data_IF_826038527120
#
_entry.id   IF_826038527120
#
_cell.length_a   1.000
_cell.length_b   1.000
_cell.length_c   1.000
_cell.angle_alpha   90.00
_cell.angle_beta   90.00
_cell.angle_gamma   90.00
#
_symmetry.space_group_name_H-M   'P 1'
#
loop_
_entity.id
_entity.type
_entity.pdbx_description
1 polymer ?
#
# COMPACT_ATOMS: atom_id res chain seq x y z
N UNK A 1 1.09 7.80 -18.03
CA UNK A 1 0.57 6.28 -17.98
C UNK A 1 -0.51 6.22 -17.06
N UNK A 2 -0.89 6.87 -16.34
CA UNK A 2 -2.07 6.80 -15.85
C UNK A 2 -3.47 7.02 -16.44
N UNK A 3 -3.74 7.55 -17.37
CA UNK A 3 -4.96 7.51 -18.16
C UNK A 3 -4.70 6.11 -19.54
N UNK A 4 -3.58 5.44 -19.38
CA UNK A 4 -3.77 4.79 -20.47
C UNK A 4 -3.77 3.22 -19.95
N UNK A 5 -3.69 3.31 -18.80
CA UNK A 5 -3.82 1.93 -17.45
C UNK A 5 -5.32 2.14 -17.28
N UNK A 6 -5.81 3.08 -17.02
CA UNK A 6 -7.32 3.43 -16.56
C UNK A 6 -7.99 3.08 -17.97
N UNK A 7 -8.02 3.43 -19.21
CA UNK A 7 -8.57 2.88 -20.58
C UNK A 7 -8.36 1.23 -20.68
N UNK A 8 -7.27 0.54 -20.24
CA UNK A 8 -7.03 -0.76 -20.18
C UNK A 8 -8.05 -1.19 -19.38
N UNK A 9 -7.92 -1.22 -18.29
CA UNK A 9 -8.74 -1.76 -16.70
C UNK A 9 -10.63 -1.93 -16.82
N UNK A 10 -10.96 -0.60 -17.73
CA UNK A 10 -12.32 -0.38 -17.76
C UNK A 10 -13.02 -0.94 -18.90
N UNK A 11 -11.76 -0.74 -20.17
CA UNK A 11 -12.33 -0.87 -21.42
C UNK A 11 -11.92 -2.56 -22.44
N UNK A 12 -11.06 -3.30 -21.69
CA UNK A 12 -10.27 -4.07 -21.63
C UNK A 12 -10.97 -5.36 -21.01
N UNK A 13 -11.09 -6.95 -21.31
CA UNK A 13 -10.80 -8.46 -20.95
C UNK A 13 -11.13 -8.30 -19.52
N UNK A 14 -11.63 -8.78 -19.07
CA UNK A 14 -11.57 -9.04 -17.44
C UNK A 14 -10.53 -9.88 -17.06
N UNK A 15 -9.99 -9.00 -15.82
CA UNK A 15 -8.55 -9.22 -15.32
C UNK A 15 -8.90 -10.79 -14.94
N UNK A 16 -8.15 -11.88 -14.91
CA UNK A 16 -8.00 -12.94 -14.88
C UNK A 16 -7.91 -12.99 -13.05
N UNK A 17 -8.74 -13.85 -12.69
CA UNK A 17 -8.77 -14.13 -10.86
C UNK A 17 -7.59 -13.80 -10.48
N UNK A 18 -6.00 -14.42 -10.97
CA UNK A 18 -4.60 -14.54 -10.33
C UNK A 18 -3.95 -12.84 -10.45
N UNK A 19 -4.25 -12.27 -11.75
CA UNK A 19 -4.53 -10.10 -11.60
C UNK A 19 -4.95 -9.29 -10.87
N UNK A 20 -6.39 -10.06 -10.49
CA UNK A 20 -6.73 -8.95 -9.97
C UNK A 20 -6.41 -8.50 -8.77
N UNK A 21 -5.43 -8.63 -8.07
CA UNK A 21 -4.45 -7.59 -6.71
C UNK A 21 -3.38 -6.83 -7.62
N UNK A 22 -3.38 -6.96 -8.51
CA UNK A 22 -2.00 -5.86 -9.40
C UNK A 22 -3.08 -4.55 -9.59
N UNK A 23 -4.85 -4.65 -9.40
CA UNK A 23 -5.30 -3.36 -9.19
C UNK A 23 -5.57 -2.63 -8.05
N UNK A 24 -4.82 -3.49 -6.96
CA UNK A 24 -4.59 -2.52 -5.21
C UNK A 24 -2.85 -1.56 -5.73
N UNK A 25 -2.58 -2.10 -6.52
CA UNK A 25 -1.06 -1.24 -7.10
C UNK A 25 -1.51 0.21 -7.13
N UNK A 26 -2.90 0.55 -8.19
CA UNK A 26 -3.03 1.76 -8.26
C UNK A 26 -3.68 2.90 -7.37
N UNK A 27 -3.78 2.52 -5.94
CA UNK A 27 -4.09 3.06 -4.82
C UNK A 27 -2.50 3.25 -4.04
N UNK A 28 -1.45 3.25 -4.68
CA UNK A 28 -0.06 3.27 -4.17
C UNK A 28 0.24 5.11 -4.38
N UNK A 29 -0.03 5.64 -6.10
CA UNK A 29 0.43 6.54 -6.27
C UNK A 29 0.56 7.92 -5.61
N UNK A 30 -0.59 8.23 -4.73
CA UNK A 30 -0.83 9.07 -4.13
C UNK A 30 -0.10 9.21 -3.02
N UNK A 31 0.17 8.13 -1.91
CA UNK A 31 0.80 8.39 -0.72
C UNK A 31 2.75 8.21 -1.08
N UNK A 32 2.68 7.53 -2.57
CA UNK A 32 4.27 7.52 -3.10
C UNK A 32 4.43 8.95 -3.87
N UNK A 33 3.93 9.65 -3.84
CA UNK A 33 3.92 11.16 -4.26
C UNK A 33 3.93 11.87 -3.03
N UNK A 34 3.06 11.57 -2.21
CA UNK A 34 3.29 12.65 -0.53
C UNK A 34 4.06 12.35 -0.15
N UNK A 35 5.08 11.26 -0.10
CA UNK A 35 6.61 10.79 0.57
C UNK A 35 7.39 11.28 0.18
N UNK A 36 7.42 11.20 -1.57
CA UNK A 36 8.07 12.11 -2.55
C UNK A 36 8.29 13.33 -1.79
N UNK A 37 7.32 13.56 -2.19
CA UNK A 37 7.48 15.37 -1.81
C UNK A 37 7.15 15.72 -1.12
N UNK A 38 7.12 15.60 0.20
CA UNK A 38 8.05 15.64 1.52
C UNK A 38 9.71 15.70 1.76
N UNK A 39 9.89 14.32 0.78
CA UNK A 39 11.56 13.89 0.86
C UNK A 39 12.42 15.30 0.08
N UNK A 40 11.78 15.80 -1.36
CA UNK A 40 12.56 16.28 -1.96
C UNK A 40 12.33 17.74 -2.48
N UNK A 41 11.43 18.12 -1.34
CA UNK A 41 10.98 19.45 -1.78
C UNK A 41 11.32 20.25 -0.31
N UNK A 42 12.37 20.96 -0.49
CA UNK A 42 12.35 21.78 0.74
C UNK A 42 11.20 22.65 1.42
N UNK A 43 10.58 23.45 0.43
CA UNK A 43 9.14 24.11 1.32
C UNK A 43 8.11 23.81 0.52
N UNK A 44 7.79 22.19 1.26
CA UNK A 44 6.69 22.03 0.42
C UNK A 44 5.17 22.69 1.21
N UNK A 45 3.99 23.04 -0.12
CA UNK A 45 3.18 23.70 -0.09
C UNK A 45 1.95 22.49 1.14
N UNK A 46 1.55 23.06 1.76
CA UNK A 46 0.53 22.94 2.64
C UNK A 46 -0.95 22.35 2.27
N UNK A 47 -1.53 22.62 1.15
CA UNK A 47 -2.19 22.36 0.33
C UNK A 47 -2.44 21.90 -0.32
N UNK A 48 -0.68 21.01 -0.96
CA UNK A 48 -0.35 20.02 -1.98
C UNK A 48 -0.39 18.72 -0.76
N UNK A 49 0.42 18.63 0.47
CA UNK A 49 0.26 17.75 1.44
C UNK A 49 -1.50 17.22 1.62
N UNK A 50 -1.74 18.27 2.04
CA UNK A 50 -3.80 18.16 2.45
C UNK A 50 -4.50 16.99 1.01
N UNK A 51 -4.04 17.61 -0.06
CA UNK A 51 -4.56 16.94 -1.20
C UNK A 51 -4.25 15.55 -1.38
N UNK A 52 -3.23 15.37 -1.33
CA UNK A 52 -2.01 14.30 -1.99
C UNK A 52 -2.49 12.96 -0.70
N UNK A 53 -2.74 13.87 0.81
CA UNK A 53 -2.92 12.88 2.19
C UNK A 53 -4.17 12.93 2.19
N UNK A 54 -5.42 13.73 1.52
CA UNK A 54 -6.60 13.18 1.46
C UNK A 54 -7.06 11.71 0.52
N UNK A 55 -6.20 12.06 -0.56
CA UNK A 55 -6.47 11.11 -1.70
C UNK A 55 -5.58 9.88 -1.15
N UNK A 56 -4.67 9.48 -0.67
CA UNK A 56 -3.74 8.53 -0.38
C UNK A 56 -4.54 8.31 0.75
N UNK A 57 -5.06 8.44 1.92
CA UNK A 57 -6.49 7.73 3.24
C UNK A 57 -7.49 6.89 2.29
N UNK A 58 -8.12 7.74 1.42
CA UNK A 58 -9.30 7.39 0.49
C UNK A 58 -8.67 5.93 -0.15
N UNK A 59 -7.58 5.90 -0.99
CA UNK A 59 -6.95 4.79 -1.58
C UNK A 59 -6.53 3.85 -0.42
N UNK A 60 -6.14 4.21 0.05
CA UNK A 60 -5.68 3.49 1.56
C UNK A 60 -6.89 2.60 2.29
N UNK A 61 -8.16 2.94 2.46
CA UNK A 61 -9.35 2.96 2.83
C UNK A 61 -9.82 1.25 1.48
N UNK A 62 -9.57 1.92 0.21
CA UNK A 62 -10.35 1.30 -1.12
C UNK A 62 -9.23 -0.52 -0.82
N UNK A 63 -7.77 -0.43 -0.54
CA UNK A 63 -7.13 -1.32 -0.44
C UNK A 63 -7.38 -2.49 0.41
N UNK A 64 -7.95 -1.68 1.81
CA UNK A 64 -8.31 -2.35 2.92
C UNK A 64 -9.10 -3.08 2.80
N UNK A 65 -10.61 -2.53 2.28
CA UNK A 65 -11.54 -3.12 1.52
C UNK A 65 -11.15 -4.51 0.63
N UNK A 66 -10.72 -3.99 -0.08
CA UNK A 66 -10.44 -5.09 -1.32
C UNK A 66 -9.36 -6.46 -0.93
N UNK A 67 -8.60 -6.00 -0.06
CA UNK A 67 -7.47 -6.97 0.57
C UNK A 67 -8.60 -8.11 1.26
N UNK A 68 -9.79 -7.89 1.98
CA UNK A 68 -10.61 -8.77 2.68
C UNK A 68 -10.94 -9.55 2.18
N UNK A 69 -11.97 -9.10 0.76
CA UNK A 69 -12.47 -10.02 -0.43
C UNK A 69 -11.16 -11.06 -1.36
N UNK A 70 -9.84 -10.27 -0.98
CA UNK A 70 -8.91 -10.72 -2.44
C UNK A 70 -7.65 -11.74 -1.69
N UNK A 71 -7.57 -11.28 -0.09
CA UNK A 71 -7.09 -12.96 1.07
C UNK A 71 -8.14 -14.08 0.78
N UNK A 72 -9.21 -13.85 0.05
CA UNK A 72 -10.31 -15.53 0.24
C UNK A 72 -9.85 -15.90 -1.28
N UNK A 73 -9.35 -15.41 -2.23
CA UNK A 73 -8.54 -16.25 -3.06
C UNK A 73 -7.26 -17.61 -2.83
N UNK A 74 -7.25 -18.77 -3.91
CA UNK A 74 -6.25 -18.98 -4.07
C UNK A 74 -5.24 -18.42 -4.18
N UNK A 75 -3.97 -19.10 -3.73
CA UNK A 75 -2.41 -18.25 -3.58
C UNK A 75 -2.37 -18.06 -5.15
N UNK A 76 -2.17 -16.48 -5.53
CA UNK A 76 -1.53 -16.27 -6.77
C UNK A 76 -0.02 -15.44 -6.10
N UNK A 77 0.81 -15.67 -7.54
CA UNK A 77 2.08 -14.40 -7.57
C UNK A 77 1.43 -13.24 -7.26
N UNK A 78 0.12 -12.45 -7.74
CA UNK A 78 -0.04 -11.15 -7.80
C UNK A 78 -0.24 -11.17 -5.96
N UNK A 79 -0.52 -11.85 -5.25
CA UNK A 79 -0.46 -11.21 -3.76
C UNK A 79 -0.07 -9.94 -3.21
N UNK A 80 1.46 -10.51 -4.40
CA UNK A 80 2.35 -9.29 -3.92
C UNK A 80 2.78 -7.87 -3.92
N UNK A 81 1.59 -7.52 -4.88
CA UNK A 81 0.87 -6.25 -5.24
C UNK A 81 -0.06 -5.78 -4.31
N UNK A 82 -0.19 -6.65 -2.67
CA UNK A 82 -0.84 -5.53 -1.77
C UNK A 82 0.50 -4.94 -0.78
N UNK A 83 1.34 -5.38 -0.78
CA UNK A 83 2.54 -5.07 -0.33
C UNK A 83 3.07 -3.53 -0.36
N UNK A 84 2.99 -3.08 -1.74
CA UNK A 84 3.89 -1.75 -1.79
C UNK A 84 3.24 -0.90 -1.21
N UNK A 85 1.27 -0.72 -1.79
CA UNK A 85 0.54 -0.20 -1.55
C UNK A 85 -0.21 0.39 0.27
N UNK A 86 0.41 -0.62 0.64
CA UNK A 86 0.11 -0.46 2.56
C UNK A 86 1.45 -0.16 2.99
N UNK A 87 2.58 -0.65 3.03
CA UNK A 87 3.97 -0.11 3.02
C UNK A 87 4.02 1.59 3.02
N UNK A 88 3.78 1.54 1.46
CA UNK A 88 4.04 3.46 1.24
C UNK A 88 3.39 4.16 1.89
N UNK A 89 1.90 3.79 2.33
CA UNK A 89 0.91 4.66 3.07
C UNK A 89 1.34 4.55 4.52
N UNK A 90 2.23 3.92 4.94
CA UNK A 90 2.20 4.18 6.12
C UNK A 90 3.31 4.76 6.32
N UNK A 91 4.74 4.75 5.28
CA UNK A 91 5.90 5.73 5.05
C UNK A 91 5.18 7.33 5.15
N UNK A 92 4.54 7.30 4.40
CA UNK A 92 3.83 8.53 4.03
C UNK A 92 3.45 9.25 4.98
N UNK A 93 2.74 8.90 6.12
CA UNK A 93 2.05 9.16 7.37
C UNK A 93 3.61 9.27 8.09
N UNK A 94 4.14 8.74 8.29
CA UNK A 94 5.61 9.24 9.08
C UNK A 94 5.87 10.29 8.42
N UNK A 95 6.52 10.62 7.46
CA UNK A 95 6.74 12.02 7.21
C UNK A 95 5.77 13.19 7.08
N UNK A 96 4.37 12.86 6.92
CA UNK A 96 3.66 13.91 7.15
C UNK A 96 4.07 14.17 8.53
N UNK A 97 4.34 13.18 9.72
CA UNK A 97 4.13 13.56 11.05
C UNK A 97 5.34 14.17 11.47
N UNK A 98 7.03 13.82 10.95
CA UNK A 98 7.90 14.59 10.67
C UNK A 98 7.69 16.04 10.41
N UNK A 99 7.33 16.12 9.01
CA UNK A 99 7.11 17.15 8.53
C UNK A 99 6.24 18.87 9.20
N UNK A 100 5.15 18.23 9.72
CA UNK A 100 3.95 18.40 10.99
C UNK A 100 5.26 19.11 12.07
N UNK A 101 6.09 18.32 12.80
CA UNK A 101 6.79 18.63 13.66
C UNK A 101 7.79 19.62 12.93
N UNK A 102 8.84 19.92 11.70
CA UNK A 102 9.23 21.14 11.45
C UNK A 102 8.52 22.26 11.23
N UNK A 103 7.32 21.75 10.58
CA UNK A 103 6.28 23.44 10.59
C UNK A 103 5.54 23.99 12.22
N UNK A 104 5.72 23.71 13.74
CA UNK A 104 5.46 23.59 15.22
C UNK A 104 4.05 23.54 15.39
N UNK A 105 3.56 22.03 14.52
CA UNK A 105 1.94 21.85 14.83
C UNK A 105 1.76 21.59 15.88
N UNK A 106 1.23 21.33 16.46
CA UNK A 106 0.52 20.82 17.91
C UNK A 106 1.62 19.44 17.91
N UNK A 107 1.82 19.32 19.34
CA UNK A 107 2.12 18.06 19.62
C UNK A 107 1.45 16.72 19.46
N UNK A 108 -0.18 17.02 19.91
CA UNK A 108 -1.01 16.30 19.95
C UNK A 108 -1.10 15.68 18.64
N UNK A 109 -1.57 16.72 17.71
CA UNK A 109 -1.75 16.30 16.26
C UNK A 109 -0.61 15.80 15.72
N UNK A 110 0.89 16.07 15.92
CA UNK A 110 1.51 14.99 15.73
C UNK A 110 1.62 13.65 16.22
N UNK A 111 1.14 13.24 17.41
CA UNK A 111 1.18 11.88 18.59
C UNK A 111 0.07 11.53 17.46
N UNK A 112 -0.82 11.95 17.49
CA UNK A 112 -2.51 11.38 16.44
C UNK A 112 -1.95 10.55 15.30
N UNK A 113 -1.41 11.78 14.16
CA UNK A 113 -0.90 11.43 12.74
C UNK A 113 0.46 9.86 12.86
N UNK A 114 1.08 9.90 13.79
CA UNK A 114 2.01 8.95 14.29
C UNK A 114 2.05 7.67 14.66
N UNK A 115 0.65 8.00 15.59
CA UNK A 115 -0.19 6.56 16.08
C UNK A 115 -0.80 5.76 15.33
N UNK A 116 -1.48 6.58 14.13
CA UNK A 116 -2.47 6.35 13.17
C UNK A 116 -0.73 5.50 12.41
N UNK A 117 0.16 5.76 11.92
CA UNK A 117 1.24 5.48 10.90
C UNK A 117 1.43 4.13 11.35
N UNK A 118 1.71 4.19 12.98
CA UNK A 118 2.66 2.75 13.96
C UNK A 118 1.12 1.96 13.80
N UNK A 119 -0.14 2.14 13.48
CA UNK A 119 -1.04 1.19 13.09
C UNK A 119 -0.47 0.75 11.90
N UNK A 120 -1.05 1.60 11.21
CA UNK A 120 -0.93 0.82 9.25
C UNK A 120 0.27 0.37 9.34
N UNK A 121 1.92 0.45 9.74
CA UNK A 121 3.15 -0.04 9.84
C UNK A 121 2.61 -1.48 10.30
N UNK A 122 2.06 -1.68 11.66
CA UNK A 122 1.60 -3.10 12.46
C UNK A 122 1.07 -3.75 11.55
N UNK A 123 -0.01 -3.29 10.48
CA UNK A 123 -0.90 -4.07 9.47
C UNK A 123 -0.02 -4.66 8.07
N UNK A 124 0.65 -3.64 7.86
CA UNK A 124 1.72 -3.70 6.81
C UNK A 124 2.64 -4.74 6.73
N UNK A 125 2.84 -4.85 8.42
CA UNK A 125 4.27 -5.88 8.99
C UNK A 125 3.41 -7.25 8.76
N UNK A 126 1.81 -7.60 9.15
CA UNK A 126 1.41 -8.59 9.44
C UNK A 126 1.48 -9.28 7.89
N UNK A 127 0.75 -8.05 7.29
CA UNK A 127 0.59 -8.71 5.66
C UNK A 127 1.37 -9.28 4.74
N UNK A 128 3.05 -8.10 4.89
CA UNK A 128 3.70 -8.72 4.08
C UNK A 128 4.16 -9.97 4.62
N UNK A 129 4.56 -10.19 6.21
CA UNK A 129 4.67 -11.31 6.53
C UNK A 129 3.61 -12.57 6.25
N UNK A 130 2.36 -12.36 6.04
CA UNK A 130 1.69 -13.49 5.78
C UNK A 130 1.91 -13.68 4.15
N UNK A 131 2.40 -12.86 3.15
CA UNK A 131 2.43 -12.93 1.92
C UNK A 131 3.92 -13.93 1.57
N UNK A 132 4.98 -13.27 2.54
CA UNK A 132 6.06 -14.29 2.54
C UNK A 132 6.18 -15.66 2.73
N UNK A 133 5.39 -15.76 3.85
CA UNK A 133 5.04 -17.34 4.06
C UNK A 133 4.35 -17.98 3.13
N UNK A 134 3.26 -17.36 2.85
CA UNK A 134 2.89 -18.21 1.49
C UNK A 134 3.59 -18.82 0.05
N UNK A 135 4.20 -17.58 -0.12
CA UNK A 135 5.31 -17.58 -0.82
C UNK A 135 6.34 -18.92 -0.31
N UNK A 136 6.64 -19.03 0.81
CA UNK A 136 7.77 -19.88 1.01
C UNK A 136 7.03 -21.10 1.44
N UNK A 137 5.58 -21.17 1.76
CA UNK A 137 4.87 -22.63 0.99
C UNK A 137 4.91 -23.05 -0.09
N UNK A 138 4.85 -22.29 -1.26
CA UNK A 138 4.59 -22.46 -2.38
C UNK A 138 5.98 -23.14 -2.86
N UNK A 139 7.10 -22.12 -2.51
CA UNK A 139 8.19 -23.04 -3.16
C UNK A 139 9.13 -23.30 -2.48
N UNK A 140 8.31 -24.06 -1.50
CA UNK A 140 9.23 -25.32 -0.36
C UNK A 140 9.67 -26.37 -1.39
N UNK A 141 10.38 -27.27 -1.77
CA UNK A 141 10.44 -28.37 -2.93
C UNK A 141 9.78 -29.40 -1.50
N UNK A 142 8.57 -29.98 -2.67
CA UNK A 142 8.00 -31.13 -1.87
C UNK A 142 8.84 -32.52 -2.09
N UNK A 143 9.45 -32.58 -0.89
CA UNK A 143 10.35 -33.63 -0.97
C UNK A 143 9.66 -34.68 -2.09
N UNK A 144 10.37 -35.34 -2.70
CA UNK A 144 10.04 -36.22 -3.68
C UNK A 144 9.28 -37.37 -2.50
N UNK A 145 8.50 -38.29 -2.33
CA UNK A 145 8.20 -38.76 -2.12
C UNK A 145 8.19 -40.34 -2.92
N UNK A 146 9.74 -40.94 -3.06
CA UNK A 146 9.81 -41.64 -3.64
C UNK A 146 8.54 -43.18 -3.52
N UNK A 147 7.66 -43.28 -4.44
CA UNK A 147 7.04 -44.84 -4.50
C UNK A 147 8.25 -46.04 -4.02
N UNK A 148 8.14 -46.67 -3.07
CA UNK A 148 8.55 -47.67 -2.87
C UNK A 148 7.33 -48.81 -3.43
#
# INVERSE_FOLDING_TARGET
MLPTMIYRLIFTHEIPDAAKPTVAIMAAPASLSLAGYLTVTAQPSPVIIALLFGIGVLMTMIIYLAFLKLLRLPFSPGYAAFTFPIVISATAQYKLAAWMGTQGAAAEMINQVRSIANIELGIATVVVSYVALRYLGAYLPKGVSNPA
#
